data_IF_987564292976
#
_entry.id   IF_987564292976
#
_cell.length_a   1.000
_cell.length_b   1.000
_cell.length_c   1.000
_cell.angle_alpha   90.00
_cell.angle_beta   90.00
_cell.angle_gamma   90.00
#
_symmetry.space_group_name_H-M   'P 1'
#
loop_
_entity.id
_entity.type
_entity.pdbx_description
1 polymer ?
#
# COMPACT_ATOMS: atom_id res chain seq x y z
N UNK A 1 22.92 18.63 -31.12
CA UNK A 1 21.84 18.31 -31.16
C UNK A 1 21.94 16.79 -30.91
N UNK A 2 22.28 16.02 -30.87
CA UNK A 2 21.92 14.71 -30.59
C UNK A 2 21.83 14.95 -29.16
N UNK A 3 22.84 15.09 -28.21
CA UNK A 3 22.20 15.22 -26.88
C UNK A 3 21.46 15.28 -26.40
N UNK A 4 21.03 16.39 -26.91
CA UNK A 4 19.27 16.57 -26.76
C UNK A 4 18.15 15.40 -26.88
N UNK A 5 18.89 14.76 -28.36
CA UNK A 5 17.53 13.62 -28.70
C UNK A 5 17.57 12.61 -27.47
N UNK A 6 19.04 12.28 -27.29
CA UNK A 6 19.55 11.11 -26.13
C UNK A 6 18.96 10.94 -24.83
N UNK A 7 19.14 12.54 -24.50
CA UNK A 7 18.30 13.18 -23.23
C UNK A 7 16.46 12.81 -23.35
N UNK A 8 15.99 13.07 -24.55
CA UNK A 8 14.73 13.10 -24.48
C UNK A 8 14.43 11.52 -24.69
N UNK A 9 14.62 10.72 -25.12
CA UNK A 9 15.01 9.39 -25.39
C UNK A 9 14.81 8.94 -23.70
N UNK A 10 16.19 8.87 -22.66
CA UNK A 10 16.01 8.67 -21.68
C UNK A 10 15.01 9.03 -20.72
N UNK A 11 14.41 10.20 -20.66
CA UNK A 11 12.99 10.98 -20.20
C UNK A 11 12.09 10.13 -20.65
N UNK A 12 11.69 10.05 -21.86
CA UNK A 12 10.61 9.01 -21.88
C UNK A 12 10.41 7.64 -21.55
N UNK A 13 11.85 7.14 -21.34
CA UNK A 13 12.10 5.63 -20.39
C UNK A 13 11.83 5.78 -19.44
N UNK A 14 12.29 6.97 -18.60
CA UNK A 14 12.06 7.18 -17.51
C UNK A 14 10.62 7.48 -16.85
N UNK A 15 9.86 8.46 -17.44
CA UNK A 15 8.65 8.41 -17.50
C UNK A 15 7.60 7.20 -17.77
N UNK A 16 7.81 6.12 -18.26
CA UNK A 16 7.38 4.93 -18.49
C UNK A 16 7.41 4.01 -17.59
N UNK A 17 9.08 3.39 -16.60
CA UNK A 17 9.09 3.03 -15.96
C UNK A 17 8.26 3.55 -14.68
N UNK A 18 8.17 4.79 -14.32
CA UNK A 18 7.71 5.57 -13.37
C UNK A 18 6.09 5.15 -13.38
N UNK A 19 5.25 5.60 -14.36
CA UNK A 19 4.27 4.93 -14.60
C UNK A 19 3.78 3.55 -14.57
N UNK A 20 4.94 2.60 -15.18
CA UNK A 20 4.47 1.43 -14.69
C UNK A 20 4.82 0.84 -12.97
N UNK A 21 5.75 1.43 -12.90
CA UNK A 21 5.82 1.48 -11.45
C UNK A 21 4.54 1.88 -10.30
N UNK A 22 3.90 2.66 -10.86
CA UNK A 22 3.21 3.43 -9.98
C UNK A 22 1.87 2.60 -9.79
N UNK A 23 1.16 1.98 -11.87
CA UNK A 23 0.69 1.08 -11.37
C UNK A 23 0.59 -0.21 -10.40
N UNK A 24 1.95 -0.62 -10.92
CA UNK A 24 2.12 -1.94 -10.23
C UNK A 24 1.82 -1.82 -8.18
N UNK A 25 2.81 -0.88 -7.90
CA UNK A 25 2.20 -0.28 -6.51
C UNK A 25 0.50 -0.09 -6.08
N UNK A 26 -0.01 0.45 -6.72
CA UNK A 26 -1.33 1.05 -6.90
C UNK A 26 -2.21 -0.76 -6.73
N UNK A 27 -1.39 -1.33 -7.23
CA UNK A 27 -2.27 -2.77 -7.61
C UNK A 27 -2.04 -3.77 -6.31
N UNK A 28 -0.86 -3.72 -6.05
CA UNK A 28 -0.32 -4.18 -4.58
C UNK A 28 -0.72 -3.65 -3.53
N UNK A 29 -0.68 -2.30 -3.02
CA UNK A 29 -1.70 -1.40 -2.26
C UNK A 29 -3.32 -1.96 -2.25
N UNK A 30 -3.47 -2.07 -3.27
CA UNK A 30 -5.06 -2.87 -3.06
C UNK A 30 -5.39 -4.15 -2.79
N UNK A 31 -4.22 -4.98 -3.48
CA UNK A 31 -4.69 -6.45 -2.58
C UNK A 31 -4.39 -6.44 -0.64
N UNK A 32 -2.98 -5.45 -0.38
CA UNK A 32 -3.42 -5.75 0.65
C UNK A 32 -3.97 -5.14 1.27
N UNK A 33 -4.95 -3.91 0.84
CA UNK A 33 -5.99 -3.39 1.80
C UNK A 33 -6.94 -4.30 1.31
N UNK A 34 -7.52 -4.88 0.50
CA UNK A 34 -8.31 -5.91 0.74
C UNK A 34 -8.10 -7.27 1.76
N UNK A 35 -7.27 -7.76 1.74
CA UNK A 35 -7.17 -9.03 2.44
C UNK A 35 -6.64 -8.28 3.96
N UNK A 36 -6.41 -6.96 4.01
CA UNK A 36 -5.96 -7.23 5.70
C UNK A 36 -6.70 -6.74 6.37
N UNK A 37 -7.87 -5.61 5.11
CA UNK A 37 -9.13 -5.30 5.83
C UNK A 37 -10.04 -6.10 6.15
N UNK A 38 -10.57 -7.35 5.22
CA UNK A 38 -10.66 -8.24 5.50
C UNK A 38 -10.09 -9.04 7.38
N UNK A 39 -9.26 -9.41 7.54
CA UNK A 39 -8.57 -9.80 8.61
C UNK A 39 -9.20 -8.84 9.91
N UNK A 40 -8.35 -7.73 9.44
CA UNK A 40 -8.86 -7.03 10.58
C UNK A 40 -10.30 -6.33 11.25
N UNK A 41 -11.51 -6.79 9.91
CA UNK A 41 -12.86 -6.69 9.72
C UNK A 41 -12.89 -8.45 11.19
N UNK A 42 -12.72 -9.16 10.65
CA UNK A 42 -12.66 -10.64 11.54
C UNK A 42 -12.28 -10.19 13.06
N UNK A 43 -10.79 -9.53 12.80
CA UNK A 43 -10.23 -9.33 14.53
C UNK A 43 -11.37 -8.51 15.42
N UNK A 44 -12.13 -7.35 14.57
CA UNK A 44 -12.96 -6.73 15.58
C UNK A 44 -14.02 -6.85 15.60
N UNK A 45 -14.42 -8.04 14.43
CA UNK A 45 -15.73 -8.59 15.19
C UNK A 45 -15.47 -10.00 16.33
N UNK A 46 -14.19 -10.58 16.40
CA UNK A 46 -14.39 -11.18 17.39
C UNK A 46 -13.70 -10.95 18.41
N UNK A 47 -13.61 -9.31 18.89
CA UNK A 47 -13.61 -8.89 19.87
C UNK A 47 -11.48 -8.67 20.47
N UNK A 48 -11.04 -9.28 19.60
CA UNK A 48 -9.61 -9.64 19.77
C UNK A 48 -8.96 -8.21 19.60
N UNK A 49 -9.24 -7.85 18.16
CA UNK A 49 -8.74 -5.88 18.06
C UNK A 49 -9.95 -5.12 18.33
N UNK A 50 -9.49 -4.19 18.82
CA UNK A 50 -10.59 -2.94 18.82
C UNK A 50 -10.31 -1.31 17.75
N UNK A 51 -9.46 -1.63 16.54
CA UNK A 51 -9.23 -1.26 15.77
C UNK A 51 -10.10 -0.04 14.89
N UNK A 52 -10.66 1.00 15.51
CA UNK A 52 -11.56 1.50 14.00
C UNK A 52 -10.62 1.76 12.98
N UNK A 53 -11.36 1.78 11.90
CA UNK A 53 -10.92 2.12 10.01
C UNK A 53 -10.92 3.74 9.89
N UNK A 54 -9.96 3.83 10.51
CA UNK A 54 -9.56 5.43 10.27
C UNK A 54 -8.54 5.46 8.89
N UNK A 55 -8.45 6.39 8.30
CA UNK A 55 -7.94 6.94 7.06
C UNK A 55 -6.22 6.41 7.21
N UNK A 56 -5.79 6.42 8.05
CA UNK A 56 -4.27 6.03 9.23
C UNK A 56 -4.02 4.63 9.03
N UNK A 57 -5.29 3.85 9.38
CA UNK A 57 -4.90 2.58 9.78
C UNK A 57 -5.53 1.45 8.14
N UNK A 58 -6.16 2.50 7.76
CA UNK A 58 -6.42 1.59 6.22
C UNK A 58 -4.87 2.01 5.58
N UNK A 59 -4.83 3.45 5.61
CA UNK A 59 -3.47 3.59 4.98
C UNK A 59 -2.05 2.39 5.33
N UNK A 60 -1.96 1.91 6.68
CA UNK A 60 -0.94 0.76 7.41
C UNK A 60 -1.34 -0.39 6.93
N UNK A 61 -2.55 -0.73 6.92
CA UNK A 61 -2.72 -2.18 5.66
C UNK A 61 -2.57 -1.97 4.55
N UNK A 62 -2.92 -1.05 3.69
CA UNK A 62 -2.58 -0.97 1.92
C UNK A 62 -1.20 -1.33 1.95
N UNK A 63 -0.47 -0.16 2.94
CA UNK A 63 1.10 -0.47 2.93
C UNK A 63 1.58 -1.83 2.94
N UNK A 64 1.51 -1.99 4.27
CA UNK A 64 1.81 -3.24 4.95
C UNK A 64 1.20 -4.65 5.17
N UNK A 65 0.03 -4.78 4.49
CA UNK A 65 -0.95 -5.54 4.48
C UNK A 65 -0.83 -6.73 5.68
N UNK A 66 -0.90 -8.05 5.88
CA UNK A 66 -1.17 -9.21 6.99
C UNK A 66 -0.06 -8.07 7.85
N UNK A 67 1.14 -7.54 7.69
CA UNK A 67 2.09 -7.17 8.66
C UNK A 67 1.64 -6.19 9.27
N UNK A 68 1.09 -5.24 8.20
CA UNK A 68 0.11 -3.87 8.53
C UNK A 68 -1.06 -4.34 9.36
N UNK A 69 -1.58 -5.34 9.72
CA UNK A 69 -2.53 -5.57 10.53
C UNK A 69 -2.19 -5.90 11.63
N UNK A 70 -1.17 -6.52 12.11
CA UNK A 70 -0.47 -7.44 12.88
C UNK A 70 0.26 -6.21 13.82
N UNK A 71 0.90 -5.54 12.93
CA UNK A 71 1.34 -4.29 13.75
C UNK A 71 -0.03 -3.56 14.49
N UNK A 72 -0.96 -3.14 13.72
CA UNK A 72 -2.19 -2.58 14.59
C UNK A 72 -2.82 -3.38 15.59
N UNK A 73 -2.74 -4.44 15.29
CA UNK A 73 -3.09 -5.82 16.70
C UNK A 73 -1.66 -5.03 17.52
N UNK A 74 -0.68 -4.94 17.21
CA UNK A 74 0.16 -4.96 18.46
C UNK A 74 0.05 -3.31 19.19
N UNK A 75 -0.29 -2.60 18.68
CA UNK A 75 -0.14 -1.02 19.13
C UNK A 75 -1.97 -1.02 19.77
N UNK A 76 -2.75 -1.99 19.08
CA UNK A 76 -4.19 -1.76 19.94
C UNK A 76 -3.85 -2.09 21.46
N UNK A 77 -2.85 -3.34 21.80
CA UNK A 77 -2.87 -3.69 23.11
C UNK A 77 -1.61 -2.57 24.01
N UNK A 78 -1.01 -2.00 23.31
CA UNK A 78 -0.37 -1.16 24.06
C UNK A 78 -1.30 0.01 24.81
#
# INVERSE_FOLDING_TARGET
MINVLIFIILLIIAAVIVVKLTFAVLRWMAMNAVVGLILLGVLNYLGIAHIEINLINFLIVAVGGILGVFLLLFLSYL
#
